data_IF_505098710690
#
_entry.id   IF_505098710690
#
_cell.length_a   1.000
_cell.length_b   1.000
_cell.length_c   1.000
_cell.angle_alpha   90.00
_cell.angle_beta   90.00
_cell.angle_gamma   90.00
#
_symmetry.space_group_name_H-M   'P 1'
#
loop_
_entity.id
_entity.type
_entity.pdbx_description
1 polymer ?
#
# COMPACT_ATOMS: atom_id res chain seq x y z
N UNK A 1 37.43 17.77 -21.99
CA UNK A 1 36.33 16.78 -22.17
C UNK A 1 35.96 16.32 -20.52
N UNK A 2 34.92 17.27 -20.04
CA UNK A 2 34.90 16.95 -18.88
C UNK A 2 33.84 15.75 -18.77
N UNK A 3 34.46 14.58 -18.36
CA UNK A 3 33.30 13.51 -18.07
C UNK A 3 32.75 13.81 -16.50
N UNK A 4 31.43 14.42 -16.94
CA UNK A 4 30.51 14.32 -15.60
C UNK A 4 30.41 13.01 -15.51
N UNK A 5 30.57 12.43 -13.56
CA UNK A 5 30.18 11.25 -13.71
C UNK A 5 29.11 10.87 -13.53
N UNK A 6 28.35 9.78 -14.66
CA UNK A 6 27.47 8.90 -14.57
C UNK A 6 26.97 9.17 -13.21
N UNK A 7 25.46 10.07 -12.83
CA UNK A 7 25.20 10.70 -11.54
C UNK A 7 24.25 9.46 -10.74
N UNK A 8 24.37 8.78 -10.03
CA UNK A 8 23.97 7.94 -9.09
C UNK A 8 22.41 8.01 -9.16
N UNK A 9 21.31 6.95 -9.86
CA UNK A 9 20.07 6.97 -9.61
C UNK A 9 19.62 6.92 -8.10
N UNK A 10 19.07 7.89 -7.59
CA UNK A 10 18.97 7.99 -6.32
C UNK A 10 17.19 8.36 -6.09
N UNK A 11 16.69 7.40 -5.49
CA UNK A 11 15.30 7.61 -5.25
C UNK A 11 14.84 7.69 -4.10
N UNK A 12 13.94 8.66 -3.48
CA UNK A 12 13.65 8.41 -2.34
C UNK A 12 12.40 7.91 -1.65
N UNK A 13 11.90 8.01 -0.98
CA UNK A 13 10.50 7.70 -0.11
C UNK A 13 9.62 8.71 -0.42
N UNK A 14 8.60 8.74 -1.42
CA UNK A 14 7.60 9.61 -1.36
C UNK A 14 6.07 8.85 -0.68
N UNK A 15 6.00 9.86 0.38
CA UNK A 15 4.65 9.64 0.79
C UNK A 15 3.31 9.59 0.17
N UNK A 16 3.64 10.73 -0.54
CA UNK A 16 2.34 11.51 -1.33
C UNK A 16 1.46 10.27 -1.74
N UNK A 17 1.43 9.38 -2.49
CA UNK A 17 0.28 8.32 -3.26
C UNK A 17 0.43 7.89 -2.14
N UNK A 18 0.44 7.40 -0.82
CA UNK A 18 0.02 6.48 -0.05
C UNK A 18 -0.57 7.46 1.00
N UNK A 19 -0.63 8.60 1.54
CA UNK A 19 -1.07 9.67 1.96
C UNK A 19 -2.70 9.67 1.29
N UNK A 20 -2.29 10.09 0.24
CA UNK A 20 -3.82 10.62 -0.75
C UNK A 20 -4.48 9.25 -0.55
N UNK A 21 -4.19 7.63 -0.81
CA UNK A 21 -4.94 6.90 -0.25
C UNK A 21 -5.31 6.16 1.03
N UNK A 22 -4.80 7.38 2.41
CA UNK A 22 -5.02 7.51 3.52
C UNK A 22 -6.54 7.80 4.01
N UNK A 23 -5.99 9.12 3.44
CA UNK A 23 -7.00 10.62 3.20
C UNK A 23 -8.40 9.91 2.26
N UNK A 24 -8.00 9.55 1.56
CA UNK A 24 -9.58 8.88 0.86
C UNK A 24 -10.19 8.19 1.68
N UNK A 25 -9.51 6.90 2.40
CA UNK A 25 -9.97 5.89 3.33
C UNK A 25 -10.82 6.22 4.68
N UNK A 26 -10.22 7.66 4.62
CA UNK A 26 -10.44 8.21 6.01
C UNK A 26 -12.03 8.93 5.82
N UNK A 27 -12.16 9.53 4.34
CA UNK A 27 -13.41 10.23 4.15
C UNK A 27 -14.32 8.87 4.18
N UNK A 28 -13.93 7.79 3.71
CA UNK A 28 -15.28 6.56 3.51
C UNK A 28 -15.75 6.21 4.51
N UNK A 29 -14.73 6.07 5.61
CA UNK A 29 -15.04 6.24 6.91
C UNK A 29 -16.29 6.71 7.47
N UNK A 30 -15.32 8.06 7.58
CA UNK A 30 -16.56 9.37 8.06
C UNK A 30 -18.01 9.12 6.63
N UNK A 31 -17.75 9.18 6.03
CA UNK A 31 -19.21 9.29 5.11
C UNK A 31 -20.01 7.84 5.86
N UNK A 32 -19.44 6.78 5.84
CA UNK A 32 -20.26 5.62 6.18
C UNK A 32 -20.27 5.89 7.79
N UNK A 33 -19.87 6.91 8.71
CA UNK A 33 -20.44 6.66 9.99
C UNK A 33 -21.59 7.84 10.14
N UNK A 34 -21.50 8.59 9.29
CA UNK A 34 -22.70 10.01 8.98
C UNK A 34 -24.17 9.06 8.27
N UNK A 35 -24.11 8.04 7.06
CA UNK A 35 -24.82 7.16 6.91
C UNK A 35 -25.61 6.12 7.84
N UNK A 36 -24.46 5.66 8.38
CA UNK A 36 -25.28 4.71 9.77
C UNK A 36 -26.15 5.64 10.59
N UNK A 37 -25.63 6.94 10.84
CA UNK A 37 -26.21 7.78 12.20
C UNK A 37 -27.55 8.83 11.28
N UNK A 38 -27.67 8.67 10.00
CA UNK A 38 -28.74 9.03 8.94
C UNK A 38 -29.93 7.46 9.82
N UNK A 39 -29.30 6.37 9.12
CA UNK A 39 -30.33 5.35 9.15
C UNK A 39 -31.33 4.90 10.62
N UNK A 40 -29.78 5.34 11.80
CA UNK A 40 -30.30 4.86 12.73
C UNK A 40 -31.27 6.28 13.08
N UNK A 41 -31.34 7.54 12.88
CA UNK A 41 -32.35 8.54 13.38
C UNK A 41 -33.78 8.52 12.28
N UNK A 42 -33.92 7.62 11.50
CA UNK A 42 -34.90 7.32 10.10
C UNK A 42 -35.50 6.04 10.73
N UNK A 43 -34.42 5.27 11.13
CA UNK A 43 -35.68 3.76 12.44
C UNK A 43 -36.21 4.71 13.36
N UNK A 44 -35.66 5.72 14.42
CA UNK A 44 -36.21 6.02 15.75
C UNK A 44 -37.40 6.93 15.03
N UNK A 45 -37.35 7.64 13.68
CA UNK A 45 -38.22 8.27 13.58
C UNK A 45 -39.52 7.31 13.25
N UNK A 46 -39.32 6.69 12.66
CA UNK A 46 -40.57 5.32 12.25
C UNK A 46 -41.04 4.65 13.27
N UNK A 47 -40.58 4.47 14.55
CA UNK A 47 -40.35 3.73 15.55
C UNK A 47 -41.32 4.39 16.27
N UNK A 48 -41.02 5.78 16.67
CA UNK A 48 -41.89 6.76 17.08
C UNK A 48 -43.21 7.38 16.34
N UNK A 49 -43.29 7.38 14.94
CA UNK A 49 -44.77 7.53 14.67
C UNK A 49 -45.44 6.58 14.38
N UNK A 50 -45.25 5.61 14.49
CA UNK A 50 -46.11 4.40 14.59
C UNK A 50 -45.77 3.31 15.57
N UNK A 51 -45.54 3.72 16.34
CA UNK A 51 -45.73 3.29 17.82
C UNK A 51 -46.92 2.13 17.78
N UNK A 52 -48.14 2.35 17.40
CA UNK A 52 -48.98 1.22 17.89
C UNK A 52 -49.06 0.54 16.86
N UNK A 53 -48.68 0.52 15.71
CA UNK A 53 -48.37 -0.72 14.29
C UNK A 53 -47.47 -1.55 14.64
N UNK A 54 -46.32 -1.21 14.77
CA UNK A 54 -44.82 -1.74 14.80
C UNK A 54 -44.85 -2.73 16.33
N UNK A 55 -45.66 -3.04 16.92
CA UNK A 55 -45.55 -3.99 18.45
C UNK A 55 -45.08 -5.34 17.72
N UNK A 56 -45.29 -5.51 16.56
CA UNK A 56 -44.69 -7.05 16.14
C UNK A 56 -43.55 -7.34 15.97
N UNK A 57 -42.71 -8.67 16.44
CA UNK A 57 -41.92 -9.27 16.12
C UNK A 57 -40.79 -8.79 14.84
N UNK A 58 -41.65 -8.65 13.35
CA UNK A 58 -41.42 -9.08 12.03
C UNK A 58 -40.62 -6.85 12.13
N UNK A 59 -40.82 -5.86 12.60
CA UNK A 59 -40.37 -5.22 12.48
C UNK A 59 -38.61 -4.83 13.60
N UNK A 60 -38.87 -5.60 14.32
CA UNK A 60 -37.67 -5.63 15.01
C UNK A 60 -36.56 -6.55 14.53
N UNK A 61 -37.10 -7.55 13.99
CA UNK A 61 -36.06 -8.38 13.02
C UNK A 61 -35.66 -7.63 11.97
N UNK A 62 -36.75 -6.85 11.16
CA UNK A 62 -35.93 -5.63 9.83
C UNK A 62 -34.98 -4.81 10.52
N UNK A 63 -35.31 -4.48 11.38
CA UNK A 63 -34.40 -3.18 12.66
C UNK A 63 -33.10 -3.96 12.74
N UNK A 64 -33.05 -5.21 13.17
CA UNK A 64 -31.57 -5.91 13.74
C UNK A 64 -30.74 -6.51 12.01
N UNK A 65 -31.56 -7.10 11.58
CA UNK A 65 -30.74 -6.95 10.01
C UNK A 65 -30.35 -5.62 9.55
N UNK A 66 -31.12 -5.01 9.39
CA UNK A 66 -30.74 -3.35 8.45
C UNK A 66 -29.32 -3.25 9.30
N UNK A 67 -29.44 -2.70 11.01
CA UNK A 67 -27.91 -2.72 11.46
C UNK A 67 -27.10 -3.19 11.61
N UNK A 68 -27.39 -4.75 11.95
CA UNK A 68 -26.28 -5.42 12.14
C UNK A 68 -25.72 -5.48 10.83
N UNK A 69 -26.43 -5.68 9.39
CA UNK A 69 -25.50 -5.06 7.84
C UNK A 69 -24.63 -4.01 8.10
N UNK A 70 -25.24 -3.04 8.91
CA UNK A 70 -24.36 -2.12 8.62
C UNK A 70 -22.99 -1.73 9.62
N UNK A 71 -23.43 -2.42 10.13
CA UNK A 71 -22.59 -2.71 11.49
C UNK A 71 -21.24 -3.27 10.73
N UNK A 72 -21.40 -4.40 10.31
CA UNK A 72 -20.60 -5.18 9.78
C UNK A 72 -19.76 -4.70 8.56
N UNK A 73 -20.82 -4.05 7.72
CA UNK A 73 -20.18 -3.02 6.88
C UNK A 73 -18.96 -2.25 7.30
N UNK A 74 -19.12 -1.10 8.42
CA UNK A 74 -18.88 -0.39 9.22
C UNK A 74 -17.60 -1.18 9.45
N UNK A 75 -17.28 -2.13 10.33
CA UNK A 75 -16.37 -3.04 10.66
C UNK A 75 -15.21 -3.39 10.03
N UNK A 76 -15.42 -3.74 8.50
CA UNK A 76 -14.98 -4.45 7.18
C UNK A 76 -14.41 -2.87 7.02
N UNK A 77 -15.00 -2.07 6.85
CA UNK A 77 -14.19 -0.49 6.20
C UNK A 77 -13.05 -0.06 7.17
N UNK A 78 -13.34 -0.32 8.87
CA UNK A 78 -12.61 -0.09 9.69
C UNK A 78 -11.45 -0.94 9.79
N UNK A 79 -11.30 -2.02 9.63
CA UNK A 79 -10.58 -3.09 9.19
C UNK A 79 -9.70 -2.80 8.41
N UNK A 80 -10.06 -2.50 7.25
CA UNK A 80 -9.74 -1.99 5.23
C UNK A 80 -8.52 -0.32 6.19
N UNK A 81 -8.83 -0.04 6.80
CA UNK A 81 -8.56 1.56 7.14
C UNK A 81 -6.95 1.37 7.92
N UNK A 82 -7.39 -0.01 8.90
CA UNK A 82 -6.25 -0.24 10.41
C UNK A 82 -5.01 -0.54 9.07
N UNK A 83 -5.48 -1.79 8.52
CA UNK A 83 -4.42 -2.26 7.64
C UNK A 83 -3.81 -1.84 6.59
N UNK A 84 -4.47 -0.47 6.21
CA UNK A 84 -3.84 0.55 5.26
C UNK A 84 -3.12 1.55 6.21
N UNK A 85 -3.59 1.92 7.35
CA UNK A 85 -2.63 3.16 8.12
C UNK A 85 -1.30 2.01 8.77
N UNK A 86 -1.31 0.52 9.25
CA UNK A 86 -0.28 -0.26 9.11
C UNK A 86 1.16 -0.19 8.02
N UNK A 87 0.31 -0.06 7.18
CA UNK A 87 1.62 0.13 5.82
C UNK A 87 2.32 1.59 5.81
N UNK A 88 1.26 2.43 5.95
CA UNK A 88 1.80 3.98 6.31
C UNK A 88 2.99 3.90 7.39
N UNK A 89 2.77 3.66 8.64
CA UNK A 89 3.79 3.25 9.61
C UNK A 89 5.15 2.83 9.18
N UNK A 90 5.15 1.81 8.66
CA UNK A 90 6.19 0.82 7.72
C UNK A 90 6.79 1.83 6.59
N UNK A 91 6.76 3.25 6.36
CA UNK A 91 7.10 3.70 5.15
C UNK A 91 8.85 4.11 5.87
N UNK A 92 9.81 4.04 5.36
CA UNK A 92 11.14 4.15 5.54
C UNK A 92 11.00 5.52 4.92
N UNK A 93 11.46 6.55 6.14
CA UNK A 93 12.31 7.64 5.78
C UNK A 93 14.06 7.51 5.12
N UNK A 94 13.72 8.35 4.26
CA UNK A 94 15.28 8.53 3.81
C UNK A 94 15.28 7.93 2.19
N UNK A 95 16.48 7.23 1.70
CA UNK A 95 16.73 6.91 0.41
C UNK A 95 16.10 5.31 0.21
N UNK A 96 15.07 5.25 -0.41
CA UNK A 96 14.78 3.82 -0.87
C UNK A 96 15.42 3.32 -1.90
N UNK A 97 16.22 3.25 -2.61
CA UNK A 97 16.99 3.02 -3.95
C UNK A 97 17.86 3.96 -4.38
N UNK A 98 19.15 3.37 -4.28
CA UNK A 98 20.47 4.44 -4.72
C UNK A 98 21.04 3.05 -5.24
N UNK A 99 21.12 3.16 -6.98
CA UNK A 99 21.57 2.68 -8.12
C UNK A 99 22.82 3.21 -8.44
N UNK A 100 23.90 3.02 -8.58
CA UNK A 100 25.48 3.60 -9.33
C UNK A 100 26.64 2.67 -9.53
N UNK A 101 27.67 2.85 -9.89
CA UNK A 101 28.57 2.35 -10.35
C UNK A 101 29.31 1.44 -9.05
N UNK A 102 29.05 1.53 -7.18
CA UNK A 102 29.55 0.82 -6.44
C UNK A 102 28.91 -0.66 -6.47
N UNK A 103 27.53 -0.21 -6.96
CA UNK A 103 26.64 -1.52 -6.54
C UNK A 103 24.98 -0.44 -6.29
N UNK A 104 24.18 -1.49 -5.30
CA UNK A 104 23.21 -1.03 -5.46
C UNK A 104 22.74 -0.71 -3.72
N UNK A 105 21.76 0.10 -3.57
CA UNK A 105 21.19 -0.23 -2.01
C UNK A 105 19.60 -0.04 -2.24
N UNK A 106 19.48 -1.01 -1.76
CA UNK A 106 17.92 -0.80 -0.77
C UNK A 106 17.52 -0.85 0.24
N UNK A 107 16.55 0.64 0.72
CA UNK A 107 16.67 0.41 2.33
C UNK A 107 18.29 0.54 2.81
N UNK A 108 17.82 0.01 3.99
CA UNK A 108 19.52 -0.05 4.80
C UNK A 108 20.53 -0.95 4.26
N UNK A 109 20.00 -1.72 2.93
CA UNK A 109 21.23 -2.81 2.72
C UNK A 109 21.99 -2.13 1.28
N UNK A 110 23.22 -1.87 1.26
CA UNK A 110 23.75 -1.77 0.70
C UNK A 110 24.79 -2.79 0.38
N UNK A 111 25.02 -3.12 -1.35
CA UNK A 111 26.02 -4.20 -1.85
C UNK A 111 26.38 -3.65 -2.82
N UNK A 112 27.95 -4.01 -3.12
CA UNK A 112 28.22 -4.23 -4.83
C UNK A 112 27.87 -5.05 -5.45
N UNK A 113 28.06 -5.06 -6.82
CA UNK A 113 27.27 -5.41 -7.96
C UNK A 113 27.40 -7.19 -7.55
N UNK A 114 28.91 -7.57 -7.42
CA UNK A 114 29.43 -8.84 -6.89
C UNK A 114 28.66 -9.83 -6.11
N UNK A 115 27.74 -9.06 -5.01
CA UNK A 115 27.12 -9.24 -4.34
C UNK A 115 25.85 -9.65 -4.23
N UNK A 116 25.32 -8.66 -5.17
CA UNK A 116 24.05 -9.07 -5.62
C UNK A 116 23.62 -10.88 -6.59
N UNK A 117 22.67 -11.19 -5.74
CA UNK A 117 22.17 -12.36 -6.00
C UNK A 117 20.98 -12.33 -7.28
N UNK A 118 20.48 -11.30 -6.80
CA UNK A 118 18.79 -11.35 -7.32
C UNK A 118 18.46 -9.97 -7.27
N UNK A 119 17.30 -9.24 -8.52
CA UNK A 119 17.08 -8.43 -8.09
C UNK A 119 15.29 -8.66 -8.49
N UNK A 120 14.43 -9.12 -8.06
CA UNK A 120 13.23 -9.26 -8.33
C UNK A 120 11.82 -8.32 -7.75
N UNK A 121 11.08 -8.01 -8.24
CA UNK A 121 9.59 -7.99 -8.12
C UNK A 121 8.87 -8.99 -7.10
N UNK A 122 7.91 -8.90 -6.08
CA UNK A 122 7.19 -9.72 -5.63
C UNK A 122 5.69 -9.03 -5.83
N UNK A 123 4.68 -9.66 -5.95
CA UNK A 123 3.17 -9.62 -5.38
C UNK A 123 3.18 -9.07 -3.92
N UNK A 124 2.03 -7.92 -3.92
CA UNK A 124 1.87 -7.51 -2.83
C UNK A 124 0.72 -8.31 -2.20
N UNK A 125 0.78 -8.45 -1.05
CA UNK A 125 -0.33 -9.09 -0.33
C UNK A 125 -2.08 -8.57 -0.68
N UNK A 126 -2.81 -8.85 0.03
CA UNK A 126 -4.40 -8.11 -0.19
C UNK A 126 -3.97 -7.34 0.10
N UNK A 127 -4.51 -6.04 -0.24
CA UNK A 127 -4.10 -4.69 -0.21
C UNK A 127 -2.78 -4.03 0.06
N UNK A 128 -1.68 -4.91 -0.85
CA UNK A 128 -0.77 -4.23 -0.61
C UNK A 128 0.00 -4.39 -1.99
N UNK A 129 0.37 -3.17 -2.12
CA UNK A 129 1.02 -3.02 -3.65
C UNK A 129 2.88 -4.15 -3.83
N UNK A 130 2.77 -4.31 -5.22
CA UNK A 130 3.97 -5.12 -5.29
C UNK A 130 5.21 -4.23 -4.92
N UNK A 131 6.22 -4.90 -5.26
CA UNK A 131 7.64 -4.93 -3.86
C UNK A 131 8.71 -5.34 -4.46
N UNK A 132 9.72 -4.15 -4.66
CA UNK A 132 11.09 -4.46 -5.07
C UNK A 132 11.81 -5.42 -3.90
N UNK A 133 12.41 -6.35 -4.40
CA UNK A 133 13.48 -6.94 -3.32
C UNK A 133 14.83 -7.18 -4.15
N UNK A 134 15.64 -7.17 -3.35
CA UNK A 134 17.03 -6.97 -3.67
C UNK A 134 17.49 -8.42 -2.49
N UNK A 135 18.20 -9.56 -3.46
CA UNK A 135 18.64 -10.96 -2.67
C UNK A 135 20.10 -10.79 -3.03
N UNK A 136 20.92 -11.29 -1.80
CA UNK A 136 22.47 -10.93 -1.51
C UNK A 136 22.50 -12.13 -2.02
N UNK A 137 24.07 -12.71 -2.30
CA UNK A 137 24.91 -13.79 -2.22
C UNK A 137 24.67 -14.64 -0.92
N UNK A 138 24.88 -13.84 0.03
CA UNK A 138 24.78 -14.41 1.80
C UNK A 138 23.48 -14.65 1.92
N UNK A 139 22.50 -14.17 1.16
CA UNK A 139 21.17 -14.91 1.78
C UNK A 139 20.49 -13.25 2.41
N UNK A 140 20.95 -12.54 2.84
CA UNK A 140 19.85 -11.45 3.11
C UNK A 140 19.37 -10.88 2.36
N UNK A 141 18.45 -10.17 2.56
CA UNK A 141 17.69 -9.70 1.97
C UNK A 141 16.81 -8.02 2.05
N UNK A 142 16.51 -7.45 0.79
CA UNK A 142 16.15 -6.04 1.73
C UNK A 142 14.76 -6.31 0.50
N UNK A 143 13.63 -5.55 1.29
CA UNK A 143 12.32 -5.20 0.82
C UNK A 143 11.22 -3.51 0.63
N UNK A 144 11.53 -3.22 -0.93
CA UNK A 144 11.35 -1.94 -0.67
C UNK A 144 9.48 -2.06 -0.98
N UNK A 145 8.68 -1.31 -0.94
CA UNK A 145 7.18 -1.38 -1.62
C UNK A 145 7.26 -0.12 -2.66
N UNK A 146 7.29 -0.45 -4.31
CA UNK A 146 7.33 0.35 -5.10
C UNK A 146 6.20 1.42 -5.11
N UNK A 147 5.03 1.20 -4.60
CA UNK A 147 3.75 2.50 -4.27
C UNK A 147 4.42 3.52 -3.56
N UNK A 148 5.59 3.27 -2.77
CA UNK A 148 6.56 4.27 -1.89
C UNK A 148 7.20 5.18 -2.69
N UNK A 149 7.62 4.77 -3.80
CA UNK A 149 8.70 5.47 -4.54
C UNK A 149 8.31 5.89 -5.62
N UNK A 150 8.84 6.80 -6.37
CA UNK A 150 8.38 7.84 -7.63
C UNK A 150 9.21 7.04 -8.78
N UNK A 151 9.17 6.05 -9.06
CA UNK A 151 10.10 5.59 -10.15
C UNK A 151 9.44 4.51 -10.89
N UNK A 152 9.35 4.44 -12.11
CA UNK A 152 9.20 3.72 -13.13
C UNK A 152 9.86 2.55 -12.71
N UNK A 153 9.05 1.25 -12.70
CA UNK A 153 9.39 -0.52 -12.26
C UNK A 153 10.88 -0.16 -14.33
N UNK A 154 10.31 -0.33 -15.19
CA UNK A 154 11.44 -0.38 -16.23
C UNK A 154 12.39 0.52 -16.54
N UNK A 155 12.61 1.75 -15.70
CA UNK A 155 13.89 2.33 -15.36
C UNK A 155 14.93 2.03 -14.86
N UNK A 156 14.06 1.37 -13.35
CA UNK A 156 14.82 0.38 -12.95
C UNK A 156 15.79 -0.69 -13.25
N UNK A 157 15.14 -1.35 -14.41
CA UNK A 157 15.81 -2.34 -15.10
C UNK A 157 16.78 -1.77 -15.69
N UNK A 158 16.45 -1.39 -16.82
CA UNK A 158 17.35 -0.27 -17.43
C UNK A 158 18.78 0.07 -16.71
N UNK A 159 18.29 1.07 -15.51
CA UNK A 159 19.57 1.18 -14.53
C UNK A 159 20.17 0.19 -13.98
N UNK A 160 19.69 -0.92 -13.55
CA UNK A 160 19.95 -1.73 -13.18
C UNK A 160 21.47 -2.37 -14.15
N UNK A 161 20.70 -2.86 -15.31
CA UNK A 161 21.80 -3.44 -16.24
C UNK A 161 22.50 -2.49 -16.79
N UNK A 162 22.42 -1.39 -16.85
CA UNK A 162 23.32 -0.02 -17.26
C UNK A 162 24.84 -0.46 -15.94
N UNK A 163 24.45 -0.07 -14.52
CA UNK A 163 25.27 -0.24 -14.11
C UNK A 163 25.31 -1.27 -13.26
N UNK A 164 25.29 -2.67 -13.57
CA UNK A 164 25.81 -3.84 -13.38
C UNK A 164 26.51 -4.42 -14.79
N UNK A 165 26.58 -3.56 -15.65
CA UNK A 165 27.56 -4.20 -17.48
C UNK A 165 26.44 -5.51 -17.73
N UNK A 166 24.85 -5.34 -17.78
CA UNK A 166 24.39 -6.60 -18.25
C UNK A 166 24.46 -7.46 -17.41
N UNK A 167 24.53 -7.67 -16.33
CA UNK A 167 24.95 -9.03 -15.23
C UNK A 167 23.91 -8.89 -14.70
N UNK A 168 22.99 -8.19 -14.01
CA UNK A 168 22.01 -7.61 -13.15
C UNK A 168 20.59 -7.00 -14.47
N UNK A 169 19.41 -7.44 -14.02
CA UNK A 169 18.08 -7.37 -14.73
C UNK A 169 17.38 -7.15 -13.53
N UNK A 170 16.31 -6.30 -13.24
CA UNK A 170 14.98 -6.20 -12.30
C UNK A 170 14.19 -8.10 -13.41
N UNK A 171 13.72 -8.73 -12.25
CA UNK A 171 12.62 -9.32 -12.57
C UNK A 171 11.11 -8.72 -12.53
N UNK A 172 10.54 -8.55 -13.24
CA UNK A 172 9.35 -7.53 -13.55
C UNK A 172 7.90 -8.12 -13.81
N UNK A 173 8.06 -10.00 -13.61
CA UNK A 173 6.83 -11.04 -14.22
C UNK A 173 5.72 -10.49 -12.98
N UNK A 174 6.30 -10.32 -12.13
CA UNK A 174 5.24 -10.23 -10.89
C UNK A 174 4.36 -9.14 -11.22
N UNK A 175 4.61 -8.08 -11.60
CA UNK A 175 3.29 -7.59 -12.47
C UNK A 175 2.95 -7.31 -13.56
N UNK A 176 2.91 -8.22 -14.42
CA UNK A 176 2.42 -8.62 -15.28
C UNK A 176 1.41 -9.62 -15.07
N UNK A 177 1.29 -10.24 -14.17
CA UNK A 177 0.47 -10.93 -13.85
C UNK A 177 -0.88 -11.22 -12.92
#
# INVERSE_FOLDING_TARGET
>A
MSTDPISDLVVTYDPGPVGQKVARRRRLVRSRLVSLGITIAVLLLIYVWRREDLQGAGFIIICALVLGASLIWLLATIVLYFLAKREVNTIGSGIAIRIGPPGIQVADLAASWPQVAAVDTIKGGLARGPRLRLTLTDGRQAVVPLDQVSVFPATLDSTVRAFSAGRHGVDLSALES
#
